data_IF_427757224386
#
_entry.id   IF_427757224386
#
_cell.length_a   1.000
_cell.length_b   1.000
_cell.length_c   1.000
_cell.angle_alpha   90.00
_cell.angle_beta   90.00
_cell.angle_gamma   90.00
#
_symmetry.space_group_name_H-M   'P 1'
#
loop_
_entity.id
_entity.type
_entity.pdbx_description
1 polymer ?
#
# COMPACT_ATOMS: atom_id res chain seq x y z
N UNK A 1 -4.74 3.91 13.92
CA UNK A 1 -3.55 2.97 13.98
C UNK A 1 -4.37 1.89 12.58
N UNK A 2 -3.23 1.19 11.97
CA UNK A 2 -4.25 0.33 10.53
C UNK A 2 -5.28 -0.85 11.35
N UNK A 3 -4.88 -1.62 12.74
CA UNK A 3 -6.09 -2.26 13.45
C UNK A 3 -7.21 -1.27 13.15
N UNK A 4 -7.07 -0.30 13.73
CA UNK A 4 -8.73 0.52 13.58
C UNK A 4 -9.18 0.82 12.88
N UNK A 5 -8.38 1.20 11.67
CA UNK A 5 -9.21 1.02 9.95
C UNK A 5 -9.72 0.02 9.62
N UNK A 6 -8.76 -1.10 9.62
CA UNK A 6 -8.95 -2.71 9.30
C UNK A 6 -11.18 -2.46 10.20
N UNK A 7 -10.50 -2.94 11.23
CA UNK A 7 -11.94 -3.16 11.91
C UNK A 7 -12.88 -2.46 11.90
N UNK A 8 -12.98 -0.97 11.41
CA UNK A 8 -14.17 -0.09 11.17
C UNK A 8 -14.49 -0.66 9.32
N UNK A 9 -13.54 -0.75 8.46
CA UNK A 9 -13.99 -0.65 7.15
C UNK A 9 -14.56 -2.55 7.12
N UNK A 10 -13.74 -3.28 7.87
CA UNK A 10 -14.74 -5.01 8.02
C UNK A 10 -16.04 -4.36 7.93
N UNK A 11 -16.35 -3.82 9.64
CA UNK A 11 -17.84 -4.01 9.72
C UNK A 11 -18.47 -3.29 8.95
N UNK A 12 -18.28 -2.16 7.92
CA UNK A 12 -18.97 -1.79 7.65
C UNK A 12 -19.30 -2.42 6.13
N UNK A 13 -18.38 -3.12 5.59
CA UNK A 13 -18.32 -4.13 4.64
C UNK A 13 -19.72 -5.10 4.59
N UNK A 14 -19.34 -6.14 6.49
CA UNK A 14 -20.20 -7.20 6.44
C UNK A 14 -21.63 -6.93 6.52
N UNK A 15 -22.10 -5.09 7.12
CA UNK A 15 -23.07 -4.95 7.23
C UNK A 15 -23.88 -4.63 5.88
N UNK A 16 -23.13 -3.75 4.52
CA UNK A 16 -23.40 -3.95 3.22
C UNK A 16 -23.52 -4.91 3.09
N UNK A 17 -22.86 -6.17 2.37
CA UNK A 17 -23.03 -6.96 2.06
C UNK A 17 -23.90 -8.15 2.73
N UNK A 18 -24.45 -8.36 3.61
CA UNK A 18 -25.52 -9.04 4.39
C UNK A 18 -26.91 -8.93 3.81
N UNK A 19 -26.85 -7.32 3.35
CA UNK A 19 -28.14 -6.82 3.11
C UNK A 19 -27.82 -7.38 1.24
N UNK A 20 -27.19 -8.12 0.21
CA UNK A 20 -27.36 -8.01 -0.83
C UNK A 20 -28.16 -9.67 -1.06
N UNK A 21 -28.95 -9.82 -1.44
CA UNK A 21 -29.98 -10.85 -1.73
C UNK A 21 -29.27 -12.58 -1.77
N UNK A 22 -29.71 -13.20 -0.99
CA UNK A 22 -28.64 -14.56 -1.33
C UNK A 22 -27.14 -14.69 -0.43
N UNK A 23 -26.75 -13.42 0.00
CA UNK A 23 -25.75 -13.48 0.53
C UNK A 23 -25.53 -13.96 2.31
N UNK A 24 -26.32 -14.16 2.76
CA UNK A 24 -26.86 -14.83 4.06
C UNK A 24 -26.01 -13.62 5.49
N UNK A 25 -25.37 -14.42 6.20
CA UNK A 25 -24.07 -13.87 6.81
C UNK A 25 -23.01 -13.86 6.12
N UNK A 26 -22.06 -12.74 6.41
CA UNK A 26 -20.85 -12.34 6.08
C UNK A 26 -19.85 -11.96 6.70
N UNK A 27 -19.10 -12.48 6.91
CA UNK A 27 -17.48 -12.07 7.27
C UNK A 27 -16.73 -11.21 6.64
N UNK A 28 -15.95 -10.67 7.20
CA UNK A 28 -15.24 -9.56 5.99
C UNK A 28 -14.01 -9.51 7.26
N UNK A 29 -12.32 -10.12 6.68
CA UNK A 29 -11.19 -9.70 7.25
C UNK A 29 -10.52 -8.95 5.72
N UNK A 30 -9.99 -7.81 6.77
CA UNK A 30 -8.83 -6.97 5.67
C UNK A 30 -7.43 -7.07 5.95
N UNK A 31 -6.43 -6.84 5.35
CA UNK A 31 -5.30 -6.93 6.10
C UNK A 31 -4.26 -5.91 4.83
N UNK A 32 -3.78 -4.43 5.83
CA UNK A 32 -3.05 -3.66 5.21
C UNK A 32 -1.54 -3.99 5.42
N UNK A 33 -1.01 -3.31 4.76
CA UNK A 33 0.09 -3.27 4.32
C UNK A 33 0.79 -2.64 5.90
N UNK A 34 2.46 -3.18 6.25
CA UNK A 34 3.16 -2.81 7.23
C UNK A 34 3.44 -1.34 7.13
N UNK A 35 2.52 -0.58 8.15
CA UNK A 35 3.02 0.50 8.55
C UNK A 35 3.09 2.11 7.64
N UNK A 36 2.50 3.07 8.12
CA UNK A 36 3.10 4.20 7.04
C UNK A 36 4.26 4.79 6.82
N UNK A 37 4.15 4.88 5.27
CA UNK A 37 6.08 4.94 5.12
C UNK A 37 6.39 6.84 4.68
N UNK A 38 7.17 7.08 5.26
CA UNK A 38 7.52 8.42 4.82
C UNK A 38 8.76 8.58 3.94
N UNK A 39 8.43 9.75 3.12
CA UNK A 39 9.27 10.01 1.97
C UNK A 39 9.94 11.44 2.67
N UNK A 40 11.37 10.88 2.58
CA UNK A 40 12.18 11.76 3.30
C UNK A 40 12.65 13.16 2.18
N UNK A 41 12.86 14.41 2.29
CA UNK A 41 13.57 15.37 1.54
C UNK A 41 15.17 14.31 1.53
N UNK A 42 15.54 14.83 0.19
CA UNK A 42 16.98 14.19 -0.61
C UNK A 42 17.50 15.49 -1.18
N UNK A 43 18.90 15.96 -0.40
CA UNK A 43 19.68 16.48 -1.32
C UNK A 43 20.43 15.48 -2.34
N UNK A 44 20.42 15.65 -3.65
CA UNK A 44 20.85 15.16 -4.83
C UNK A 44 22.34 15.70 -5.29
N UNK A 45 23.32 14.82 -5.25
CA UNK A 45 24.96 15.72 -5.73
C UNK A 45 24.89 14.94 -6.80
N UNK A 46 25.33 15.41 -8.66
CA UNK A 46 25.68 14.92 -9.51
C UNK A 46 27.01 15.39 -9.63
N UNK A 47 28.09 14.22 -9.52
CA UNK A 47 29.26 14.39 -10.26
C UNK A 47 29.52 13.77 -11.70
N UNK A 48 29.78 14.47 -12.37
CA UNK A 48 29.86 14.08 -13.73
C UNK A 48 31.60 14.14 -14.34
N UNK A 49 32.34 13.08 -14.29
CA UNK A 49 33.58 13.31 -14.96
C UNK A 49 33.79 13.42 -15.65
N UNK A 50 34.42 13.68 -17.13
CA UNK A 50 34.99 13.23 -18.02
C UNK A 50 36.64 13.41 -18.10
N UNK A 51 36.74 12.09 -18.74
CA UNK A 51 38.14 12.46 -18.88
C UNK A 51 38.39 12.04 -20.24
N UNK A 52 39.85 12.74 -20.65
CA UNK A 52 40.07 12.54 -22.08
C UNK A 52 41.19 11.69 -22.23
N UNK A 53 41.17 10.47 -22.06
CA UNK A 53 42.86 9.92 -21.87
C UNK A 53 43.10 9.91 -23.24
N UNK A 54 44.31 10.88 -23.67
CA UNK A 54 45.30 10.16 -24.39
C UNK A 54 46.20 8.93 -24.69
N UNK A 55 45.28 8.15 -24.90
CA UNK A 55 45.84 6.69 -25.64
C UNK A 55 45.20 5.67 -25.68
N UNK A 56 44.97 5.37 -26.60
CA UNK A 56 44.09 4.20 -27.79
C UNK A 56 43.01 3.04 -27.18
N UNK A 57 42.07 3.52 -26.21
CA UNK A 57 41.27 3.19 -25.45
C UNK A 57 40.54 4.17 -24.98
N UNK A 58 39.56 4.39 -25.68
CA UNK A 58 37.87 4.42 -25.09
C UNK A 58 37.80 5.98 -24.15
N UNK A 59 36.94 7.05 -24.31
CA UNK A 59 37.06 8.09 -23.81
C UNK A 59 35.74 7.08 -22.57
N UNK A 60 36.16 7.28 -21.69
CA UNK A 60 35.48 6.91 -20.22
C UNK A 60 34.42 7.86 -19.84
N UNK A 61 32.99 7.98 -19.15
CA UNK A 61 32.44 9.38 -18.65
C UNK A 61 31.64 8.45 -17.02
N UNK A 62 32.55 9.11 -16.26
CA UNK A 62 31.92 8.76 -14.57
C UNK A 62 31.38 9.45 -14.49
N UNK A 63 30.04 9.04 -14.01
CA UNK A 63 29.30 10.00 -13.32
C UNK A 63 28.83 9.21 -12.10
N UNK A 64 28.93 9.64 -10.94
CA UNK A 64 28.82 9.74 -9.44
C UNK A 64 27.89 10.29 -8.90
N UNK A 65 27.22 9.82 -8.50
CA UNK A 65 25.28 10.22 -7.92
C UNK A 65 25.51 10.22 -6.26
N UNK A 66 25.38 11.13 -5.73
CA UNK A 66 25.36 11.02 -4.23
C UNK A 66 24.18 11.42 -3.54
N UNK A 67 23.06 10.93 -2.24
CA UNK A 67 21.77 11.36 -1.89
C UNK A 67 22.07 11.44 -0.86
N UNK A 68 21.65 11.98 -0.01
CA UNK A 68 21.22 12.87 1.30
C UNK A 68 19.80 13.36 1.88
N UNK A 69 19.62 12.05 3.06
CA UNK A 69 18.56 13.55 3.84
C UNK A 69 18.87 14.54 4.25
N UNK A 70 17.85 15.73 4.12
CA UNK A 70 17.98 16.93 4.34
C UNK A 70 17.08 16.65 5.57
N UNK A 71 18.22 17.37 6.55
CA UNK A 71 17.97 17.61 7.83
C UNK A 71 17.64 18.54 8.76
N UNK A 72 16.60 19.09 9.48
CA UNK A 72 16.15 20.38 9.74
C UNK A 72 16.63 20.45 11.98
N UNK A 73 17.21 21.35 12.45
CA UNK A 73 17.32 21.53 13.55
C UNK A 73 15.94 21.68 14.29
N UNK A 74 15.89 21.04 15.15
CA UNK A 74 14.51 21.18 16.04
C UNK A 74 15.35 21.69 17.83
N UNK A 75 15.33 22.92 17.91
CA UNK A 75 16.20 23.41 18.82
C UNK A 75 15.42 23.18 20.16
N UNK A 76 14.47 22.44 20.41
CA UNK A 76 13.55 22.38 21.59
C UNK A 76 14.16 21.08 22.24
N UNK A 77 14.22 19.93 21.23
CA UNK A 77 14.60 18.68 21.63
C UNK A 77 16.04 18.55 21.31
N UNK A 78 17.25 19.27 20.60
CA UNK A 78 18.52 19.44 20.32
C UNK A 78 19.11 18.42 20.06
N UNK A 79 18.27 17.98 18.43
CA UNK A 79 18.28 17.32 17.66
C UNK A 79 17.87 17.40 16.54
N UNK A 80 18.28 16.82 15.49
CA UNK A 80 18.78 16.67 14.12
C UNK A 80 17.18 16.01 13.34
N UNK A 81 16.49 16.33 12.76
CA UNK A 81 15.17 15.54 12.35
C UNK A 81 15.12 15.87 10.59
N UNK A 82 14.93 14.37 10.30
CA UNK A 82 14.83 14.54 9.03
C UNK A 82 13.64 15.59 8.20
N UNK A 83 13.66 15.84 7.07
CA UNK A 83 12.34 16.60 6.77
C UNK A 83 11.93 15.32 5.74
N UNK A 84 10.32 15.73 6.48
CA UNK A 84 9.65 14.44 5.49
C UNK A 84 8.51 15.41 4.70
N UNK A 85 8.76 14.94 2.86
CA UNK A 85 7.85 15.52 2.56
C UNK A 85 6.48 14.95 2.50
N UNK A 86 6.36 13.82 2.44
CA UNK A 86 5.05 13.22 2.39
C UNK A 86 4.98 11.91 3.00
N UNK A 87 3.67 12.03 3.94
CA UNK A 87 3.33 10.47 4.73
C UNK A 87 2.34 9.53 4.05
N UNK A 88 2.75 8.39 3.28
CA UNK A 88 1.72 7.74 2.79
C UNK A 88 1.12 6.49 3.71
N UNK A 89 -0.34 6.89 3.70
CA UNK A 89 -1.02 5.68 4.23
C UNK A 89 -0.99 3.75 3.76
N UNK A 90 -0.93 2.65 5.16
CA UNK A 90 -0.82 1.86 4.59
C UNK A 90 -1.60 1.01 3.23
N UNK A 91 -1.58 0.92 2.15
CA UNK A 91 -2.31 0.16 1.27
C UNK A 91 -2.98 -1.12 1.95
N UNK A 92 -4.50 -1.36 1.15
CA UNK A 92 -4.91 -2.75 1.30
C UNK A 92 -4.36 -3.71 0.54
N UNK A 93 -3.65 -4.77 1.39
CA UNK A 93 -2.86 -6.23 0.93
C UNK A 93 -3.92 -7.06 -0.13
N UNK A 94 -5.33 -7.15 0.92
CA UNK A 94 -5.93 -8.15 0.50
C UNK A 94 -7.37 -8.31 1.33
N UNK A 95 -8.21 -9.14 1.10
CA UNK A 95 -9.34 -8.72 1.61
C UNK A 95 -10.05 -10.71 1.59
N UNK A 96 -10.52 -10.83 2.36
CA UNK A 96 -11.27 -12.20 2.68
C UNK A 96 -12.87 -11.97 3.11
N UNK A 97 -13.31 -12.66 2.06
CA UNK A 97 -14.87 -12.39 2.73
C UNK A 97 -15.38 -14.05 2.95
N UNK A 98 -16.46 -14.42 3.90
CA UNK A 98 -16.81 -15.23 3.87
C UNK A 98 -18.51 -14.95 3.84
N UNK A 99 -19.09 -15.70 3.10
CA UNK A 99 -20.63 -15.81 2.37
C UNK A 99 -21.47 -16.61 2.81
N UNK A 100 -22.56 -17.07 3.25
CA UNK A 100 -23.99 -18.23 3.17
C UNK A 100 -23.63 -18.38 2.22
N UNK A 101 -23.97 -17.21 1.36
CA UNK A 101 -24.52 -17.56 -0.37
C UNK A 101 -23.39 -17.63 -1.12
N UNK A 102 -22.03 -17.84 -0.74
CA UNK A 102 -20.86 -18.13 -1.48
C UNK A 102 -20.93 -19.41 -2.17
N UNK A 103 -21.16 -20.25 -2.35
CA UNK A 103 -21.95 -21.28 -2.95
C UNK A 103 -22.32 -20.89 -4.72
N UNK A 104 -22.99 -20.38 -4.52
CA UNK A 104 -23.39 -19.48 -5.73
C UNK A 104 -21.86 -18.84 -6.53
N UNK A 105 -21.60 -19.10 -7.57
CA UNK A 105 -20.57 -18.68 -8.40
C UNK A 105 -20.72 -17.20 -9.17
N UNK A 106 -22.40 -17.25 -9.25
CA UNK A 106 -22.39 -15.51 -9.49
C UNK A 106 -22.70 -14.72 -8.67
N UNK A 107 -23.11 -15.08 -7.35
CA UNK A 107 -23.39 -14.15 -6.04
C UNK A 107 -21.73 -13.79 -5.82
N UNK A 108 -20.82 -15.18 -5.56
CA UNK A 108 -19.44 -15.11 -5.45
C UNK A 108 -18.43 -14.00 -6.42
N UNK A 109 -18.80 -14.46 -7.43
CA UNK A 109 -17.96 -12.79 -8.45
C UNK A 109 -18.87 -11.52 -7.95
N UNK A 110 -20.01 -11.56 -7.90
CA UNK A 110 -20.35 -9.93 -7.27
C UNK A 110 -20.28 -9.94 -6.10
N UNK A 111 -20.45 -10.37 -5.47
CA UNK A 111 -19.65 -9.85 -3.60
C UNK A 111 -17.84 -9.46 -4.17
N UNK A 112 -17.35 -10.42 -4.84
CA UNK A 112 -16.13 -9.82 -4.93
C UNK A 112 -15.59 -8.91 -5.57
N UNK A 113 -16.36 -8.51 -6.50
CA UNK A 113 -16.72 -7.52 -7.40
C UNK A 113 -16.92 -5.91 -6.59
N UNK A 114 -17.93 -6.13 -5.68
CA UNK A 114 -18.72 -4.60 -4.99
C UNK A 114 -17.63 -4.64 -4.13
N UNK A 115 -16.79 -5.66 -3.10
CA UNK A 115 -15.45 -5.42 -2.74
C UNK A 115 -14.63 -4.92 -3.31
N UNK A 116 -14.09 -4.87 -4.44
CA UNK A 116 -13.04 -4.26 -4.84
C UNK A 116 -13.60 -2.61 -5.01
N UNK A 117 -14.96 -2.62 -6.53
CA UNK A 117 -14.61 -1.33 -6.30
C UNK A 117 -15.21 -0.33 -5.22
N UNK A 118 -15.66 -0.41 -4.04
CA UNK A 118 -15.87 0.01 -2.22
C UNK A 118 -14.14 0.38 -2.04
N UNK A 119 -13.18 -0.93 -2.22
CA UNK A 119 -11.96 -0.67 -1.29
C UNK A 119 -11.06 0.23 -2.62
N UNK A 120 -11.37 0.00 -3.77
CA UNK A 120 -10.52 0.71 -4.66
C UNK A 120 -9.43 -0.74 -5.17
N UNK A 121 -9.55 -2.00 -4.54
CA UNK A 121 -8.46 -3.23 -4.74
C UNK A 121 -9.22 -3.60 -5.98
N UNK A 122 -7.59 -4.36 -6.70
CA UNK A 122 -7.64 -5.32 -7.83
C UNK A 122 -8.30 -6.92 -6.95
N UNK A 123 -9.54 -6.91 -8.18
CA UNK A 123 -10.04 -8.32 -7.77
C UNK A 123 -9.62 -9.67 -7.47
N UNK A 124 -8.37 -9.16 -8.08
CA UNK A 124 -7.63 -10.95 -7.68
C UNK A 124 -6.47 -10.61 -6.22
N UNK A 125 -6.78 -9.72 -5.36
CA UNK A 125 -6.70 -9.21 -4.07
C UNK A 125 -8.07 -9.85 -2.95
N UNK A 126 -8.91 -9.98 -3.69
CA UNK A 126 -10.06 -10.38 -3.21
C UNK A 126 -10.34 -11.94 -3.43
N UNK A 127 -10.80 -12.24 -1.64
CA UNK A 127 -11.18 -13.87 -1.73
C UNK A 127 -12.68 -13.99 -1.03
N UNK A 128 -13.52 -14.73 -1.69
CA UNK A 128 -14.71 -15.10 -1.46
C UNK A 128 -14.78 -16.63 -0.96
N UNK A 129 -15.33 -16.93 0.01
CA UNK A 129 -15.33 -18.80 0.28
C UNK A 129 -16.64 -18.82 0.60
N UNK A 130 -17.42 -19.64 0.71
CA UNK A 130 -18.66 -20.37 1.72
C UNK A 130 -18.35 -20.43 2.79
N UNK A 131 -19.20 -20.26 3.61
CA UNK A 131 -19.07 -20.82 4.96
C UNK A 131 -18.92 -22.11 4.89
N UNK A 132 -18.64 -23.19 5.81
CA UNK A 132 -18.90 -24.57 5.68
C UNK A 132 -20.26 -24.34 7.27
N UNK A 133 -21.12 -25.00 6.84
CA UNK A 133 -21.95 -25.51 7.98
C UNK A 133 -22.09 -26.58 8.70
#
# INVERSE_FOLDING_TARGET
>A
GSQVLETRLAGELERLLSQVAGAGRVEVYITMESGPRQVLAEEVTTEKSTGTGNGANGTGSLLRESRRPLTVRDEAARSEKPVVLVQIEPEIRGVLVLADGAGDAALRYTLAKAVATILGVDIHKVSVLSRYN
#
